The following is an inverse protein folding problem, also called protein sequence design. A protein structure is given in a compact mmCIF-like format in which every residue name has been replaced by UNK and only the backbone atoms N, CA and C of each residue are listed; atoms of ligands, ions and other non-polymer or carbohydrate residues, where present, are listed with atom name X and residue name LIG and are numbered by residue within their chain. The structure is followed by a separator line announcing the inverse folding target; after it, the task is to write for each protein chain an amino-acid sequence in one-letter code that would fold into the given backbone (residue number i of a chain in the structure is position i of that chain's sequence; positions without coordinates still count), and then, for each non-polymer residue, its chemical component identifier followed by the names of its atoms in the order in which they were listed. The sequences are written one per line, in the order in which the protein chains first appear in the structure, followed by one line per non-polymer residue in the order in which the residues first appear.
data_IF_793867062477
#
_entry.id   IF_793867062477
#
_cell.length_a   1.000
_cell.length_b   1.000
_cell.length_c   1.000
_cell.angle_alpha   90.00
_cell.angle_beta   90.00
_cell.angle_gamma   90.00
#
_symmetry.space_group_name_H-M   'P 1'
#
loop_
_entity.id
_entity.type
_entity.pdbx_description
1 polymer ?
#
# COMPACT_ATOMS: atom_id res chain seq x y z
N UNK A 1 -65.20 -11.54 -56.09
CA UNK A 1 -63.71 -10.72 -56.55
C UNK A 1 -62.86 -12.04 -55.39
N UNK A 2 -61.53 -12.15 -56.02
CA UNK A 2 -60.61 -12.97 -56.31
C UNK A 2 -59.94 -14.09 -55.23
N UNK A 3 -59.73 -15.10 -55.13
CA UNK A 3 -58.94 -15.51 -54.05
C UNK A 3 -57.26 -15.39 -54.49
N UNK A 4 -56.67 -15.46 -53.39
CA UNK A 4 -55.21 -16.05 -53.42
C UNK A 4 -54.29 -15.80 -52.67
N UNK A 5 -54.06 -16.78 -51.66
CA UNK A 5 -52.49 -16.90 -51.92
C UNK A 5 -51.91 -16.39 -50.48
N UNK A 6 -50.73 -17.28 -49.60
CA UNK A 6 -49.86 -18.22 -50.09
C UNK A 6 -49.50 -18.70 -48.57
N UNK A 7 -48.88 -19.83 -48.93
CA UNK A 7 -48.04 -20.83 -47.82
C UNK A 7 -46.52 -19.83 -47.61
N UNK A 8 -46.59 -19.95 -46.28
CA UNK A 8 -44.68 -20.27 -45.72
C UNK A 8 -44.72 -20.74 -44.37
N UNK A 9 -44.02 -22.13 -44.76
CA UNK A 9 -43.76 -23.30 -43.47
C UNK A 9 -42.03 -22.58 -43.22
N UNK A 10 -41.70 -21.93 -42.03
CA UNK A 10 -40.71 -22.08 -41.64
C UNK A 10 -40.14 -23.38 -40.66
N UNK A 11 -39.17 -23.99 -41.80
CA UNK A 11 -38.04 -25.35 -41.40
C UNK A 11 -36.77 -24.40 -40.65
N UNK A 12 -37.22 -25.14 -39.33
CA UNK A 12 -36.04 -24.32 -38.59
C UNK A 12 -35.09 -25.67 -37.92
N UNK A 13 -33.95 -25.90 -38.61
CA UNK A 13 -33.27 -26.41 -38.79
C UNK A 13 -32.30 -26.68 -36.92
N UNK A 14 -32.27 -28.11 -36.46
CA UNK A 14 -31.33 -28.02 -34.98
C UNK A 14 -30.02 -28.11 -35.17
N UNK A 15 -29.06 -27.18 -34.71
CA UNK A 15 -27.51 -27.63 -35.26
C UNK A 15 -27.78 -27.65 -33.82
N UNK A 16 -26.96 -29.64 -33.51
CA UNK A 16 -25.91 -30.15 -32.28
C UNK A 16 -24.72 -29.56 -32.20
N UNK A 17 -24.59 -28.76 -31.25
CA UNK A 17 -23.15 -28.51 -30.54
C UNK A 17 -23.12 -29.63 -29.35
N UNK A 18 -22.07 -30.52 -29.95
CA UNK A 18 -21.66 -30.83 -28.56
C UNK A 18 -20.06 -30.59 -28.89
N UNK A 19 -19.67 -29.66 -27.49
CA UNK A 19 -18.56 -29.45 -26.85
C UNK A 19 -18.24 -30.02 -25.54
N UNK A 20 -16.83 -30.44 -25.87
CA UNK A 20 -15.84 -31.27 -24.78
C UNK A 20 -16.25 -30.35 -23.55
N UNK A 21 -15.72 -31.09 -22.00
CA UNK A 21 -16.10 -30.89 -20.45
C UNK A 21 -14.45 -30.49 -20.90
N UNK A 22 -13.80 -29.63 -20.26
CA UNK A 22 -12.50 -28.78 -19.67
C UNK A 22 -12.94 -28.77 -18.21
N UNK A 23 -12.70 -29.34 -17.19
CA UNK A 23 -12.99 -28.94 -15.67
C UNK A 23 -11.35 -28.03 -15.61
N UNK A 24 -11.78 -26.16 -15.86
CA UNK A 24 -10.34 -25.93 -15.75
C UNK A 24 -10.64 -25.32 -14.02
N UNK A 25 -9.58 -25.93 -13.15
CA UNK A 25 -10.08 -25.56 -12.05
C UNK A 25 -9.06 -23.74 -11.86
N UNK A 26 -9.78 -23.27 -12.01
CA UNK A 26 -8.72 -21.34 -11.60
C UNK A 26 -7.99 -21.59 -10.33
N UNK A 27 -6.36 -21.06 -10.65
CA UNK A 27 -6.27 -20.96 -9.41
C UNK A 27 -6.65 -19.44 -9.02
N UNK A 28 -7.15 -20.18 -7.76
CA UNK A 28 -7.52 -18.86 -6.54
C UNK A 28 -6.30 -18.04 -6.67
N UNK A 29 -5.53 -16.96 -7.16
CA UNK A 29 -4.59 -15.81 -6.49
C UNK A 29 -5.49 -15.54 -5.56
N UNK A 30 -4.85 -15.70 -4.58
CA UNK A 30 -5.15 -14.88 -3.27
C UNK A 30 -4.04 -13.55 -3.13
N UNK A 31 -5.05 -12.57 -3.90
CA UNK A 31 -4.13 -11.17 -3.85
C UNK A 31 -4.14 -10.88 -2.14
N UNK A 32 -3.29 -11.13 -1.99
CA UNK A 32 -3.15 -10.28 -0.36
C UNK A 32 -3.56 -8.77 -1.05
N UNK A 33 -5.05 -8.53 -0.29
CA UNK A 33 -5.56 -7.62 -0.85
C UNK A 33 -4.81 -5.94 -0.28
N UNK A 34 -4.13 -5.45 -1.54
CA UNK A 34 -3.57 -4.07 -1.64
C UNK A 34 -4.71 -3.29 -1.45
N UNK A 35 -5.38 -2.94 -0.37
CA UNK A 35 -6.95 -2.44 0.19
C UNK A 35 -6.31 -0.59 0.10
N UNK A 36 -6.14 -0.54 -0.77
CA UNK A 36 -5.87 1.26 -1.66
C UNK A 36 -7.12 1.84 -1.22
N UNK A 37 -7.19 2.47 0.54
CA UNK A 37 -8.34 2.65 1.22
C UNK A 37 -7.69 4.15 1.19
N UNK A 38 -7.54 4.88 -0.06
CA UNK A 38 -7.42 6.36 -0.05
C UNK A 38 -6.81 7.02 0.88
N UNK A 39 -6.24 6.34 2.01
CA UNK A 39 -5.11 7.10 3.29
C UNK A 39 -3.32 7.61 2.57
N UNK A 40 -3.04 8.51 2.67
CA UNK A 40 -2.12 9.26 2.22
C UNK A 40 -1.20 9.59 3.57
N UNK A 41 -0.07 9.56 3.10
CA UNK A 41 1.25 9.78 4.38
C UNK A 41 1.63 10.68 3.55
N UNK A 42 1.97 11.88 4.06
CA UNK A 42 3.09 12.94 4.22
C UNK A 42 4.13 12.81 5.14
N UNK A 43 4.93 12.35 4.77
CA UNK A 43 6.36 12.06 5.46
C UNK A 43 7.10 13.16 5.58
N UNK A 44 6.99 13.68 7.00
CA UNK A 44 8.01 15.29 7.62
C UNK A 44 9.17 14.75 7.87
N UNK A 45 10.17 15.59 7.39
CA UNK A 45 11.23 15.61 8.39
C UNK A 45 11.20 16.88 9.07
N UNK A 46 11.35 16.43 10.72
CA UNK A 46 10.83 17.18 11.63
C UNK A 46 12.37 18.02 11.94
N UNK A 47 13.44 18.11 11.40
CA UNK A 47 14.63 18.82 11.51
C UNK A 47 14.77 19.94 10.90
N UNK A 48 14.01 19.82 9.89
CA UNK A 48 13.42 21.17 8.49
C UNK A 48 12.65 21.15 8.93
N UNK A 49 11.38 20.50 9.45
CA UNK A 49 9.83 20.68 8.55
C UNK A 49 9.16 20.57 7.32
N UNK A 50 9.32 20.11 6.69
CA UNK A 50 9.53 19.77 5.25
C UNK A 50 8.75 18.29 5.37
N UNK A 51 8.10 18.43 3.77
CA UNK A 51 7.92 17.26 3.60
C UNK A 51 8.70 16.32 2.81
N UNK A 52 9.28 15.38 2.77
CA UNK A 52 10.25 14.80 2.11
C UNK A 52 10.13 13.74 1.27
N UNK A 53 8.62 12.70 1.39
CA UNK A 53 8.02 11.82 0.35
C UNK A 53 6.48 11.99 1.00
N UNK A 54 6.05 11.39 -0.02
CA UNK A 54 4.54 11.15 -0.05
C UNK A 54 4.13 9.92 -0.68
N UNK A 55 2.92 8.96 0.32
CA UNK A 55 2.73 7.43 -0.37
C UNK A 55 1.23 7.99 -0.51
N UNK A 56 0.69 7.13 -1.98
CA UNK A 56 -0.73 7.25 -2.63
C UNK A 56 -0.94 6.54 -3.53
N UNK A 57 -1.79 5.67 -3.67
CA UNK A 57 -2.36 4.74 -4.85
C UNK A 57 -0.95 3.44 -4.80
N UNK A 58 -0.47 3.04 -3.73
CA UNK A 58 0.32 1.91 -3.13
C UNK A 58 1.93 2.63 -4.28
N UNK A 59 2.44 4.28 -3.94
CA UNK A 59 3.19 4.18 -4.48
C UNK A 59 4.28 5.54 -3.69
N UNK A 60 5.37 5.34 -3.46
CA UNK A 60 6.10 6.35 -3.19
C UNK A 60 6.50 7.50 -4.35
N UNK A 61 6.65 8.43 -4.11
CA UNK A 61 7.49 9.60 -4.99
C UNK A 61 8.72 9.99 -4.97
N UNK A 62 9.40 10.15 -3.98
CA UNK A 62 10.72 10.43 -3.95
C UNK A 62 11.91 9.99 -3.18
N UNK A 63 11.78 9.00 -2.16
CA UNK A 63 12.54 8.47 -1.17
C UNK A 63 12.57 9.03 0.37
N UNK A 64 13.23 8.59 0.93
CA UNK A 64 13.58 9.16 2.63
C UNK A 64 15.10 9.49 2.42
N UNK A 65 15.01 10.54 3.29
CA UNK A 65 16.62 11.35 3.15
C UNK A 65 17.91 10.08 3.70
N UNK A 66 19.21 10.35 3.36
CA UNK A 66 19.69 9.80 3.83
C UNK A 66 20.15 9.58 5.48
N UNK A 67 20.02 8.67 6.08
CA UNK A 67 20.12 8.50 7.57
C UNK A 67 21.84 8.26 7.41
N UNK A 68 22.04 9.39 8.57
CA UNK A 68 23.61 9.37 9.01
C UNK A 68 23.91 8.01 9.91
N UNK A 69 25.33 7.96 9.72
CA UNK A 69 25.81 6.56 10.45
C UNK A 69 25.89 7.31 12.21
N UNK A 70 25.62 6.08 12.55
CA UNK A 70 25.84 6.70 14.30
C UNK A 70 24.89 7.63 14.89
N UNK A 71 24.17 8.16 14.13
CA UNK A 71 22.51 9.21 14.49
C UNK A 71 21.45 8.80 13.71
N UNK A 72 20.61 9.65 13.87
CA UNK A 72 19.39 9.07 13.46
C UNK A 72 18.37 10.37 12.83
N UNK A 73 17.39 10.02 11.56
CA UNK A 73 16.45 11.29 11.43
C UNK A 73 15.29 10.99 12.29
N UNK A 74 14.80 11.95 12.14
CA UNK A 74 13.13 12.49 13.10
C UNK A 74 11.77 12.34 12.13
N UNK A 75 11.01 11.57 12.04
CA UNK A 75 10.14 11.51 10.64
C UNK A 75 8.85 11.33 11.73
N UNK A 76 8.52 12.80 11.55
CA UNK A 76 6.18 12.70 11.49
C UNK A 76 5.87 12.42 10.28
N UNK A 77 4.43 12.54 10.13
CA UNK A 77 3.74 12.80 9.08
C UNK A 77 2.15 13.37 8.98
N UNK A 78 1.62 14.20 8.53
CA UNK A 78 0.44 13.95 7.95
C UNK A 78 -0.26 12.61 7.52
N UNK A 79 -0.97 12.29 7.61
CA UNK A 79 -2.01 11.06 7.69
C UNK A 79 -3.67 11.84 6.85
N UNK A 80 -3.79 11.89 5.77
CA UNK A 80 -5.30 12.02 5.17
C UNK A 80 -5.82 10.57 5.12
N UNK A 81 -7.43 10.77 5.88
CA UNK A 81 -7.95 9.22 5.03
C UNK A 81 -8.57 9.64 4.08
N UNK A 82 -9.60 9.06 3.31
CA UNK A 82 -10.37 8.97 2.52
C UNK A 82 -11.28 9.63 2.09
N UNK A 83 -11.77 10.50 3.20
CA UNK A 83 -12.22 11.54 3.39
C UNK A 83 -11.96 12.81 2.97
N UNK A 84 -10.50 12.95 2.58
CA UNK A 84 -9.57 13.98 2.27
C UNK A 84 -9.55 15.31 4.06
N UNK A 85 -9.54 13.58 5.21
CA UNK A 85 -9.50 14.51 6.53
C UNK A 85 -8.08 14.35 7.12
N UNK A 86 -7.51 15.26 8.05
CA UNK A 86 -6.34 15.07 8.43
C UNK A 86 -6.82 13.86 9.90
N UNK A 87 -5.92 13.16 10.14
CA UNK A 87 -6.25 12.19 10.99
C UNK A 87 -4.94 12.53 11.98
N UNK A 88 -5.37 13.16 13.47
CA UNK A 88 -4.49 13.41 14.51
C UNK A 88 -4.06 12.33 15.12
N UNK A 89 -2.63 12.81 15.05
CA UNK A 89 -1.53 11.79 15.60
C UNK A 89 -1.50 11.88 17.19
N UNK A 90 -2.27 11.80 18.34
CA UNK A 90 -1.66 11.78 19.82
C UNK A 90 -1.10 11.14 20.30
N UNK A 91 -0.35 9.93 19.97
CA UNK A 91 0.01 9.16 20.23
C UNK A 91 -0.77 8.03 21.57
N UNK A 92 -1.72 8.45 21.81
CA UNK A 92 -2.83 7.52 22.23
C UNK A 92 -3.62 6.55 21.69
N UNK A 93 -4.78 7.13 20.64
CA UNK A 93 -5.52 7.06 20.13
C UNK A 93 -5.18 6.19 18.47
N UNK A 94 -4.56 6.82 17.95
CA UNK A 94 -3.65 7.46 16.41
C UNK A 94 -2.55 7.37 17.13
N UNK A 95 -0.98 6.81 15.93
CA UNK A 95 0.00 6.83 16.05
C UNK A 95 0.48 6.46 14.49
N UNK A 96 1.64 6.95 14.69
CA UNK A 96 2.87 6.55 13.06
C UNK A 96 3.40 5.78 14.23
N UNK A 97 3.56 4.32 13.13
CA UNK A 97 4.03 3.35 13.29
C UNK A 97 5.44 3.07 12.33
N UNK A 98 6.29 2.08 12.77
CA UNK A 98 7.53 1.76 11.48
C UNK A 98 7.54 0.59 11.57
N UNK A 99 7.56 -0.35 11.03
CA UNK A 99 8.56 -1.13 10.77
C UNK A 99 8.91 -2.14 9.68
N UNK A 100 10.05 -3.35 9.13
CA UNK A 100 10.30 -3.67 8.46
C UNK A 100 10.03 -4.29 7.58
N UNK A 101 10.11 -4.30 6.15
CA UNK A 101 9.26 -4.77 5.23
C UNK A 101 9.86 -6.21 4.98
N UNK A 102 9.06 -7.12 4.51
CA UNK A 102 9.13 -8.58 4.10
C UNK A 102 11.07 -8.17 3.62
N UNK A 103 11.64 -9.63 3.97
CA UNK A 103 12.90 -10.09 3.72
C UNK A 103 13.79 -8.66 3.92
N UNK A 104 13.50 -7.78 4.49
CA UNK A 104 14.39 -6.68 4.73
C UNK A 104 15.84 -6.83 5.36
N UNK A 105 16.55 -5.77 5.44
CA UNK A 105 18.22 -6.20 6.35
C UNK A 105 17.94 -5.50 7.71
N UNK A 106 17.55 -6.08 8.78
CA UNK A 106 17.49 -5.72 9.81
C UNK A 106 18.73 -4.74 10.47
N UNK A 107 19.90 -5.17 10.51
CA UNK A 107 21.19 -5.25 10.61
C UNK A 107 21.52 -3.52 10.63
N UNK A 108 20.76 -2.97 9.52
CA UNK A 108 21.35 -1.29 8.59
C UNK A 108 20.60 -0.43 9.91
N UNK A 109 19.48 -0.29 9.92
CA UNK A 109 18.97 0.86 10.98
C UNK A 109 18.38 -0.33 12.32
N UNK A 110 18.16 0.62 13.55
CA UNK A 110 17.23 0.32 14.27
C UNK A 110 15.85 1.34 14.33
N UNK A 111 14.60 0.71 14.52
CA UNK A 111 13.43 1.82 14.76
C UNK A 111 12.91 2.07 15.76
N UNK A 112 12.46 3.35 16.43
CA UNK A 112 11.95 3.79 17.62
C UNK A 112 10.67 4.55 17.46
N UNK A 113 9.85 4.04 18.05
CA UNK A 113 8.31 5.20 17.82
C UNK A 113 8.09 6.18 18.82
N UNK A 114 7.43 7.02 18.76
CA UNK A 114 7.51 8.21 20.14
C UNK A 114 5.59 8.48 19.48
N UNK A 115 4.70 8.11 18.95
CA UNK A 115 3.45 8.45 18.79
C UNK A 115 3.10 9.13 17.59
N UNK A 116 3.23 10.16 17.46
CA UNK A 116 3.46 11.15 16.63
C UNK A 116 4.38 10.97 15.49
N UNK A 117 5.56 10.73 15.92
CA UNK A 117 7.02 10.56 14.74
C UNK A 117 7.72 9.12 15.74
N UNK A 118 8.69 8.66 14.35
CA UNK A 118 9.59 7.78 14.22
C UNK A 118 10.76 8.58 14.46
N UNK A 119 12.01 7.37 15.05
CA UNK A 119 13.26 7.91 14.86
C UNK A 119 13.66 6.55 13.73
N UNK A 120 14.57 6.89 13.27
CA UNK A 120 15.06 5.79 12.48
C UNK A 120 16.66 5.94 12.65
N UNK A 121 17.49 4.95 13.11
CA UNK A 121 18.90 5.04 13.86
C UNK A 121 19.80 4.80 12.85
N UNK A 122 20.96 5.08 12.42
CA UNK A 122 22.17 4.11 11.27
C UNK A 122 23.10 3.38 12.05
N UNK A 123 22.74 1.79 12.11
CA UNK A 123 23.73 1.23 13.00
C UNK A 123 24.80 0.79 12.01
N UNK A 124 24.55 0.75 10.46
CA UNK A 124 25.57 0.16 9.18
C UNK A 124 25.10 0.93 7.77
N UNK A 125 26.43 1.34 7.71
CA UNK A 125 26.56 1.48 6.55
C UNK A 125 25.52 0.36 5.03
N UNK A 126 24.93 0.70 4.43
CA UNK A 126 23.81 -0.34 3.60
C UNK A 126 22.37 0.57 3.45
N UNK A 127 21.79 -0.52 2.72
CA UNK A 127 19.97 -0.03 2.47
C UNK A 127 18.92 -1.29 3.38
N UNK A 128 18.13 -1.48 3.35
CA UNK A 128 17.23 -1.74 4.20
C UNK A 128 16.07 -0.48 3.80
N UNK A 129 14.19 -1.85 3.67
CA UNK A 129 13.42 -1.43 3.16
C UNK A 129 12.55 -1.60 4.90
N UNK A 130 11.71 -0.51 4.91
CA UNK A 130 10.60 -0.11 5.86
C UNK A 130 9.08 0.00 5.27
N UNK A 131 8.31 -0.35 5.94
CA UNK A 131 6.90 0.11 5.97
C UNK A 131 6.47 1.24 7.13
N UNK A 132 5.58 2.40 6.76
CA UNK A 132 4.96 3.06 8.00
C UNK A 132 3.96 2.66 7.95
N UNK A 133 3.38 3.06 9.38
CA UNK A 133 1.75 2.15 9.55
C UNK A 133 1.26 3.70 10.13
N UNK A 134 -0.35 3.53 9.86
CA UNK A 134 -0.98 3.91 10.79
C UNK A 134 -1.52 2.93 11.96
N UNK A 135 -1.55 3.77 13.45
CA UNK A 135 -1.94 2.45 14.64
C UNK A 135 -2.99 3.01 15.16
N UNK A 136 -4.11 2.42 15.76
CA UNK A 136 -5.15 2.90 16.32
C UNK A 136 -5.18 1.75 17.59
N UNK A 137 -4.76 2.19 18.73
CA UNK A 137 -5.16 1.82 19.83
C UNK A 137 -4.07 0.82 19.66
N UNK A 138 -2.76 1.13 19.40
CA UNK A 138 -1.79 0.41 19.44
C UNK A 138 -1.89 -0.83 18.60
N UNK A 139 -3.21 -1.32 17.67
CA UNK A 139 -3.28 -2.03 16.80
C UNK A 139 -2.97 -1.50 14.89
N UNK A 140 -2.46 -1.91 13.85
CA UNK A 140 -2.43 -1.19 12.51
C UNK A 140 -3.50 -1.68 12.22
N UNK A 141 -3.70 -0.13 11.42
CA UNK A 141 -5.19 -0.15 10.58
C UNK A 141 -4.55 0.14 9.01
N UNK A 142 -3.77 0.85 9.08
CA UNK A 142 -2.92 0.31 7.64
C UNK A 142 -1.29 0.72 7.59
N UNK A 143 -1.41 0.00 6.56
CA UNK A 143 0.25 0.16 6.18
C UNK A 143 0.74 0.67 4.45
N UNK A 144 1.76 0.93 4.78
CA UNK A 144 2.13 1.67 3.40
C UNK A 144 2.83 0.35 2.51
N UNK A 145 3.66 0.76 1.42
CA UNK A 145 4.38 -0.32 0.81
C UNK A 145 5.46 0.08 1.28
N UNK A 146 6.35 -0.76 1.17
CA UNK A 146 8.14 -0.47 1.12
C UNK A 146 8.40 0.54 0.48
N UNK A 147 9.36 0.85 1.76
CA UNK A 147 10.65 2.66 1.15
C UNK A 147 11.58 2.14 1.72
N UNK A 148 12.75 2.50 0.33
CA UNK A 148 13.97 2.06 1.01
C UNK A 148 14.40 3.01 2.24
N UNK A 149 15.73 2.72 2.71
CA UNK A 149 16.11 3.33 3.38
C UNK A 149 17.96 3.15 3.84
N UNK A 150 18.37 4.55 3.10
CA UNK A 150 20.31 4.35 3.25
C UNK A 150 20.91 4.97 4.10
N UNK A 151 21.56 3.78 5.10
CA UNK A 151 22.71 4.35 6.25
C UNK A 151 23.96 5.07 5.23
N UNK A 152 24.82 6.52 5.60
CA UNK A 152 25.80 6.68 4.77
C UNK A 152 26.57 7.67 6.15
N UNK A 153 27.80 7.92 5.76
CA UNK A 153 28.85 9.15 6.69
C UNK A 153 28.76 10.25 6.43
#
# INVERSE_FOLDING_TARGET
MFKKGFTLILVLLLGVMVFSGCGESQPTEEEAGHSDNGVTFEIIDRSIDEVVDYHHDDHWHSGLPEIPLNDNISLGANIIDENEEEIELDGEHHALGIDFADDANEDIVSLDEHGDHVHIIGEKEGETEVIFQLLHDGEVEHETVPIPAEVAK
#
